data_IF_584257480928
#
_entry.id   IF_584257480928
#
_cell.length_a   1.000
_cell.length_b   1.000
_cell.length_c   1.000
_cell.angle_alpha   90.00
_cell.angle_beta   90.00
_cell.angle_gamma   90.00
#
_symmetry.space_group_name_H-M   'P 1'
#
loop_
_entity.id
_entity.type
_entity.pdbx_description
1 polymer ?
#
# COMPACT_ATOMS: atom_id res chain seq x y z
N UNK A 1 -5.03 13.33 -31.70
CA UNK A 1 -3.69 12.42 -31.28
C UNK A 1 -3.60 12.77 -30.40
N UNK A 2 -3.79 11.64 -29.41
CA UNK A 2 -3.28 11.57 -27.85
C UNK A 2 -1.57 11.35 -28.00
N UNK A 3 -0.76 12.35 -27.82
CA UNK A 3 0.43 11.72 -26.76
C UNK A 3 0.39 10.79 -26.56
N UNK A 4 1.75 10.07 -26.90
CA UNK A 4 2.29 8.63 -26.50
C UNK A 4 2.42 9.09 -24.87
N UNK A 5 2.40 8.37 -24.23
CA UNK A 5 3.22 8.62 -22.87
C UNK A 5 4.76 8.12 -22.86
N UNK A 6 4.98 9.74 -22.09
CA UNK A 6 7.36 9.01 -22.23
C UNK A 6 7.28 8.75 -21.32
N UNK A 7 8.53 7.77 -21.22
CA UNK A 7 9.22 6.76 -20.93
C UNK A 7 9.35 7.38 -18.75
N UNK A 8 9.67 8.67 -18.85
CA UNK A 8 9.57 9.48 -17.43
C UNK A 8 8.30 9.51 -16.80
N UNK A 9 7.18 9.30 -17.42
CA UNK A 9 5.87 9.41 -16.85
C UNK A 9 5.62 8.07 -16.13
N UNK A 10 5.59 7.19 -17.61
CA UNK A 10 5.49 5.56 -17.08
C UNK A 10 6.67 5.47 -15.84
N UNK A 11 7.61 5.25 -15.83
CA UNK A 11 8.79 5.45 -14.69
C UNK A 11 7.70 6.26 -13.72
N UNK A 12 7.47 7.29 -13.27
CA UNK A 12 7.45 7.89 -12.48
C UNK A 12 5.91 7.38 -11.65
N UNK A 13 4.66 6.97 -12.62
CA UNK A 13 3.50 5.45 -12.36
C UNK A 13 4.23 4.56 -11.75
N UNK A 14 4.71 4.10 -11.86
CA UNK A 14 5.57 2.32 -11.43
C UNK A 14 6.13 3.29 -10.08
N UNK A 15 6.32 4.02 -9.64
CA UNK A 15 7.32 4.50 -7.92
C UNK A 15 6.36 4.18 -7.41
N UNK A 16 5.07 4.32 -7.52
CA UNK A 16 3.97 3.77 -6.06
C UNK A 16 3.69 2.65 -6.18
N UNK A 17 4.33 1.84 -6.66
CA UNK A 17 4.43 0.20 -6.93
C UNK A 17 4.99 -0.09 -5.60
N UNK A 18 5.84 0.69 -5.47
CA UNK A 18 7.64 0.33 -4.52
C UNK A 18 7.09 0.36 -3.34
N UNK A 19 6.48 1.39 -2.77
CA UNK A 19 6.08 1.17 -1.53
C UNK A 19 4.62 0.65 -1.12
N UNK A 20 3.75 0.55 -2.33
CA UNK A 20 2.70 -0.30 -1.89
C UNK A 20 2.65 -1.86 -1.65
N UNK A 21 4.14 -2.49 -2.32
CA UNK A 21 3.93 -3.57 -2.31
C UNK A 21 5.05 -3.86 -1.45
N UNK A 22 6.12 -2.83 -0.60
CA UNK A 22 6.89 -2.84 0.63
C UNK A 22 5.77 -3.06 1.71
N UNK A 23 4.89 -2.36 2.08
CA UNK A 23 3.71 -2.46 2.87
C UNK A 23 3.15 -4.03 3.17
N UNK A 24 2.94 -5.06 1.89
CA UNK A 24 2.60 -5.63 2.34
C UNK A 24 3.09 -7.22 3.00
N UNK A 25 4.47 -7.03 2.83
CA UNK A 25 5.35 -7.92 3.86
C UNK A 25 5.24 -7.85 5.37
N UNK A 26 5.46 -6.76 6.00
CA UNK A 26 4.90 -5.82 7.38
C UNK A 26 3.62 -6.52 7.51
N UNK A 27 2.60 -5.99 7.01
CA UNK A 27 1.44 -6.35 6.94
C UNK A 27 0.95 -7.98 7.10
N UNK A 28 1.49 -8.85 6.02
CA UNK A 28 1.46 -9.90 6.42
C UNK A 28 2.05 -11.33 7.25
N UNK A 29 3.25 -10.58 7.58
CA UNK A 29 4.42 -11.47 8.09
C UNK A 29 5.20 -11.17 9.21
N UNK A 30 5.25 -9.98 9.23
CA UNK A 30 5.72 -9.11 10.49
C UNK A 30 4.32 -8.92 11.56
N UNK A 31 3.37 -8.39 10.99
CA UNK A 31 2.10 -8.13 12.23
C UNK A 31 1.97 -9.02 13.06
N UNK A 32 1.28 -10.29 12.46
CA UNK A 32 1.24 -11.23 13.50
C UNK A 32 2.04 -11.82 14.08
N UNK A 33 3.13 -12.13 13.84
CA UNK A 33 4.49 -12.30 14.67
C UNK A 33 4.76 -11.44 15.60
N UNK A 34 4.51 -9.94 15.47
CA UNK A 34 5.22 -8.77 16.48
C UNK A 34 3.90 -8.88 17.47
N UNK A 35 2.92 -9.26 17.51
CA UNK A 35 1.27 -8.89 18.22
C UNK A 35 1.45 -10.71 18.88
N UNK A 36 1.89 -11.47 18.55
CA UNK A 36 1.85 -12.79 19.09
C UNK A 36 3.40 -13.13 19.79
N UNK A 37 4.73 -12.98 19.58
CA UNK A 37 5.70 -13.15 19.69
C UNK A 37 6.04 -12.09 20.94
N UNK A 38 5.84 -10.93 20.17
CA UNK A 38 6.12 -9.45 21.24
C UNK A 38 5.59 -8.90 22.31
N UNK A 39 4.01 -8.79 21.68
CA UNK A 39 2.99 -8.23 22.52
C UNK A 39 2.52 -9.24 23.40
N UNK A 40 2.17 -10.61 22.93
CA UNK A 40 2.04 -11.96 24.07
C UNK A 40 0.43 -11.82 23.78
N UNK A 41 -0.13 -11.56 22.57
CA UNK A 41 -1.61 -11.92 22.09
C UNK A 41 -1.97 -13.40 21.73
N UNK A 42 -2.48 -13.74 22.47
CA UNK A 42 -3.30 -15.21 22.19
C UNK A 42 -3.27 -15.18 20.30
N UNK A 43 -2.59 -15.77 20.02
CA UNK A 43 -2.51 -16.80 18.65
C UNK A 43 -3.90 -16.78 17.67
N UNK A 44 -4.84 -17.18 18.55
CA UNK A 44 -6.38 -17.94 18.08
C UNK A 44 -6.62 -16.12 18.03
N UNK A 45 -6.44 -15.32 18.80
CA UNK A 45 -7.16 -13.80 18.59
C UNK A 45 -6.42 -13.21 17.79
N UNK A 46 -5.00 -13.03 17.26
CA UNK A 46 -4.79 -12.47 16.12
C UNK A 46 -5.32 -13.17 14.66
N UNK A 47 -4.88 -14.05 15.18
CA UNK A 47 -5.31 -15.23 13.91
C UNK A 47 -7.35 -14.59 13.49
N UNK A 48 -8.28 -14.78 14.21
CA UNK A 48 -9.48 -14.71 14.22
C UNK A 48 -9.49 -12.63 13.88
N UNK A 49 -8.87 -12.23 14.52
CA UNK A 49 -8.94 -10.80 14.02
C UNK A 49 -8.22 -10.22 12.57
N UNK A 50 -7.23 -10.94 12.26
CA UNK A 50 -6.73 -10.78 10.77
C UNK A 50 -8.33 -11.58 9.88
N UNK A 51 -8.12 -12.39 10.05
CA UNK A 51 -9.25 -13.37 9.18
C UNK A 51 -10.79 -12.44 9.27
N UNK A 52 -11.16 -11.73 10.35
CA UNK A 52 -12.61 -10.45 10.22
C UNK A 52 -12.22 -9.67 9.12
N UNK A 53 -10.88 -9.15 9.41
CA UNK A 53 -10.38 -8.07 8.59
C UNK A 53 -10.31 -8.43 7.08
N UNK A 54 -10.24 -9.66 6.60
CA UNK A 54 -10.41 -9.90 5.36
C UNK A 54 -11.28 -10.45 5.18
N UNK A 55 -12.35 -10.46 5.89
CA UNK A 55 -13.66 -10.98 5.49
C UNK A 55 -14.10 -9.27 5.54
N UNK A 56 -13.91 -8.58 6.14
CA UNK A 56 -14.16 -7.32 5.49
C UNK A 56 -13.87 -6.66 4.28
N UNK A 57 -12.68 -6.92 4.29
CA UNK A 57 -12.30 -6.51 3.19
C UNK A 57 -12.44 -6.83 1.63
N UNK A 58 -12.98 -8.04 1.71
CA UNK A 58 -13.54 -8.90 0.84
C UNK A 58 -15.34 -7.93 0.22
N UNK A 59 -15.75 -7.39 1.45
CA UNK A 59 -16.83 -6.85 1.18
C UNK A 59 -16.94 -5.43 0.95
N UNK A 60 -15.75 -4.67 1.66
CA UNK A 60 -15.99 -3.01 1.62
C UNK A 60 -14.89 -2.75 0.07
N UNK A 61 -13.83 -3.82 -0.34
CA UNK A 61 -13.12 -3.63 -1.70
C UNK A 61 -14.38 -3.10 -2.99
N UNK A 62 -15.34 -4.16 -2.78
CA UNK A 62 -16.08 -3.46 -4.19
C UNK A 62 -16.58 -2.78 -4.31
N UNK A 63 -17.55 -1.61 -2.85
CA UNK A 63 -17.72 -0.69 -2.49
C UNK A 63 -17.20 0.17 -2.67
N UNK A 64 -15.69 0.46 -2.66
CA UNK A 64 -14.64 1.50 -2.52
C UNK A 64 -14.31 1.88 -4.07
N UNK A 65 -14.83 0.21 -4.98
CA UNK A 65 -14.53 0.46 -5.97
C UNK A 65 -14.95 1.26 -7.15
N UNK A 66 -16.82 0.86 -6.65
CA UNK A 66 -17.64 1.83 -7.09
C UNK A 66 -17.69 3.09 -6.41
N UNK A 67 -17.71 3.34 -5.38
CA UNK A 67 -17.67 4.47 -5.09
C UNK A 67 -16.08 5.65 -5.57
N UNK A 68 -15.21 5.06 -5.76
CA UNK A 68 -14.19 5.41 -6.55
C UNK A 68 -14.40 6.15 -8.11
N UNK A 69 -15.47 5.13 -8.76
CA UNK A 69 -15.72 5.55 -10.21
C UNK A 69 -16.77 6.41 -10.14
N UNK A 70 -17.81 6.69 -8.74
CA UNK A 70 -18.39 8.06 -8.68
C UNK A 70 -17.71 9.21 -8.48
N UNK A 71 -16.57 8.96 -8.08
CA UNK A 71 -15.79 10.03 -7.75
C UNK A 71 -15.04 10.59 -8.32
N UNK A 72 -14.41 9.52 -9.26
CA UNK A 72 -13.79 10.03 -10.75
C UNK A 72 -12.53 10.65 -10.89
N UNK A 73 -11.86 11.07 -9.54
CA UNK A 73 -10.72 11.29 -9.49
C UNK A 73 -10.23 10.58 -8.63
N UNK A 74 -8.99 9.66 -9.41
CA UNK A 74 -8.19 8.44 -8.87
C UNK A 74 -6.71 9.30 -8.06
N UNK A 75 -6.54 10.31 -8.78
CA UNK A 75 -5.05 10.93 -8.24
C UNK A 75 -5.17 11.77 -6.63
N UNK A 76 -6.68 12.01 -6.62
CA UNK A 76 -6.99 12.90 -5.33
C UNK A 76 -7.16 11.76 -4.36
N UNK A 77 -8.28 10.45 -4.71
CA UNK A 77 -7.95 9.15 -3.85
C UNK A 77 -6.83 8.50 -3.56
N UNK A 78 -5.96 8.48 -3.96
CA UNK A 78 -4.73 7.87 -4.16
C UNK A 78 -4.17 8.97 -2.78
N UNK A 79 -4.06 10.55 -3.45
CA UNK A 79 -3.27 10.96 -2.41
C UNK A 79 -4.31 11.46 -0.63
N UNK A 80 -5.45 10.93 -0.72
CA UNK A 80 -6.21 10.83 0.24
C UNK A 80 -5.99 9.84 0.82
N UNK A 81 -5.91 8.63 0.71
CA UNK A 81 -5.53 7.02 0.95
C UNK A 81 -3.91 6.97 1.51
N UNK A 82 -2.56 7.53 0.96
CA UNK A 82 -1.79 7.44 1.26
C UNK A 82 -1.43 8.07 2.84
N UNK A 83 -1.70 9.12 3.22
CA UNK A 83 -1.53 9.33 5.02
C UNK A 83 -2.19 8.29 5.67
N UNK A 84 -3.21 7.72 5.30
CA UNK A 84 -3.59 6.60 6.12
C UNK A 84 -3.23 5.31 6.06
N UNK A 85 -2.30 5.51 4.83
CA UNK A 85 -1.84 3.99 4.96
C UNK A 85 -0.23 4.31 5.50
N UNK A 86 0.18 5.29 6.01
CA UNK A 86 1.71 5.77 6.06
C UNK A 86 1.24 5.56 7.93
N UNK A 87 0.06 5.78 8.39
CA UNK A 87 -0.41 6.23 9.84
C UNK A 87 -0.97 4.90 10.37
N UNK A 88 -1.32 3.79 9.73
CA UNK A 88 -1.67 2.76 10.11
C UNK A 88 -0.61 1.88 10.17
N UNK A 89 0.39 1.82 8.98
CA UNK A 89 1.39 0.88 8.95
C UNK A 89 2.91 1.12 10.49
N UNK A 90 2.80 2.93 10.59
CA UNK A 90 3.09 2.99 11.96
C UNK A 90 2.56 2.77 12.96
N UNK A 91 1.51 2.72 13.29
CA UNK A 91 0.62 2.10 14.72
C UNK A 91 0.69 0.65 14.32
N UNK A 92 0.29 0.03 13.83
CA UNK A 92 0.76 -1.63 13.22
C UNK A 92 1.68 -2.36 14.01
N UNK A 93 2.88 -1.26 13.45
CA UNK A 93 3.95 -1.74 13.85
C UNK A 93 5.02 -1.31 14.90
N UNK A 94 4.39 0.04 15.38
CA UNK A 94 4.92 0.56 17.15
C UNK A 94 3.26 0.22 17.75
N UNK A 95 3.10 -0.91 18.28
CA UNK A 95 1.87 -0.49 19.12
C UNK A 95 2.17 -0.35 20.70
N UNK A 96 1.41 0.33 21.40
CA UNK A 96 1.48 0.86 22.64
C UNK A 96 1.26 -0.37 23.90
N UNK A 97 1.91 0.32 25.17
CA UNK A 97 2.15 -0.55 26.34
C UNK A 97 0.53 -1.15 26.66
N UNK A 98 -0.49 -0.51 26.24
CA UNK A 98 -2.04 -0.54 26.80
C UNK A 98 -2.72 -0.93 25.57
N UNK A 99 -4.02 -1.82 26.09
CA UNK A 99 -4.95 -1.85 24.84
C UNK A 99 -4.93 -2.39 23.46
N UNK A 100 -3.77 -3.24 23.31
CA UNK A 100 -3.06 -3.81 22.39
C UNK A 100 -4.08 -4.68 21.40
N UNK A 101 -4.78 -5.08 21.79
CA UNK A 101 -5.89 -5.79 20.63
C UNK A 101 -6.96 -4.23 20.26
N UNK A 102 -7.24 -3.96 20.95
CA UNK A 102 -8.05 -2.24 20.46
C UNK A 102 -7.37 -1.75 19.58
N UNK A 103 -5.85 -1.59 20.01
CA UNK A 103 -5.25 -1.21 18.65
C UNK A 103 -5.18 -1.50 17.86
N UNK A 104 -4.56 -3.07 17.78
CA UNK A 104 -4.14 -3.90 16.74
C UNK A 104 -5.60 -3.67 15.56
N UNK A 105 -7.02 -4.22 16.19
CA UNK A 105 -8.08 -3.43 15.60
C UNK A 105 -7.97 -2.81 14.43
N UNK A 106 -7.90 -0.90 15.40
CA UNK A 106 -7.43 0.26 15.01
C UNK A 106 -6.89 0.18 13.94
N UNK A 107 -5.49 -0.06 13.90
CA UNK A 107 -4.11 -0.10 13.23
C UNK A 107 -4.83 -0.84 12.11
N UNK A 108 -5.19 -2.00 11.55
CA UNK A 108 -5.60 -3.07 10.88
C UNK A 108 -6.89 -2.21 9.81
N UNK A 109 -8.15 -1.79 10.44
CA UNK A 109 -8.59 -0.99 9.57
C UNK A 109 -8.05 0.23 9.26
N UNK A 110 -7.21 1.14 9.72
CA UNK A 110 -6.86 2.31 8.97
C UNK A 110 -5.76 1.92 7.94
N UNK A 111 -5.30 0.39 7.99
CA UNK A 111 -4.20 0.23 7.65
C UNK A 111 -4.69 -0.22 6.16
N UNK A 112 -5.88 -1.01 6.13
CA UNK A 112 -6.58 -2.10 4.77
C UNK A 112 -7.11 -0.63 4.56
N UNK A 113 -8.06 0.27 4.99
CA UNK A 113 -8.82 1.24 4.55
C UNK A 113 -8.13 1.85 3.35
N UNK A 114 -6.45 2.52 3.86
CA UNK A 114 -5.60 2.90 2.94
C UNK A 114 -4.91 2.50 2.03
N UNK A 115 -4.94 1.30 2.05
CA UNK A 115 -4.18 0.16 1.48
C UNK A 115 -5.56 -0.34 0.33
N UNK A 116 -6.34 -0.54 0.22
CA UNK A 116 -7.59 -0.83 -0.42
C UNK A 116 -7.78 0.72 -1.22
N UNK A 117 -7.90 1.38 -0.78
CA UNK A 117 -7.96 2.69 -1.26
C UNK A 117 -7.19 3.32 -2.56
N UNK A 118 -5.83 3.21 -2.37
CA UNK A 118 -4.52 3.78 -2.78
C UNK A 118 -4.31 2.05 -3.71
N UNK A 119 -4.97 1.29 -3.29
CA UNK A 119 -4.30 0.05 -4.48
C UNK A 119 -5.39 0.19 -5.36
N UNK A 120 -6.84 0.16 -5.57
CA UNK A 120 -7.79 0.57 -5.98
C UNK A 120 -7.69 1.75 -7.36
N UNK A 121 -7.54 2.71 -6.89
CA UNK A 121 -7.33 3.66 -7.46
C UNK A 121 -6.08 4.09 -8.39
N UNK A 122 -4.88 2.97 -7.71
CA UNK A 122 -3.57 3.01 -8.35
C UNK A 122 -3.88 1.89 -9.58
N UNK A 123 -4.40 0.76 -9.19
CA UNK A 123 -4.96 -0.32 -10.47
C UNK A 123 -5.65 0.53 -11.70
N UNK A 124 -6.69 1.17 -11.15
CA UNK A 124 -7.76 1.61 -12.05
C UNK A 124 -7.00 2.88 -12.87
N UNK A 125 -6.22 3.57 -12.24
CA UNK A 125 -5.83 4.53 -13.08
C UNK A 125 -4.33 4.80 -13.96
N UNK A 126 -3.78 2.92 -13.53
CA UNK A 126 -2.62 2.55 -14.42
C UNK A 126 -3.44 2.35 -15.99
N UNK A 127 -4.59 1.43 -15.84
CA UNK A 127 -5.46 1.20 -16.62
C UNK A 127 -5.98 2.02 -17.59
N UNK A 128 -5.91 3.01 -17.43
CA UNK A 128 -6.77 4.45 -17.67
C UNK A 128 -5.44 5.15 -18.52
N UNK A 129 -4.38 4.97 -18.67
CA UNK A 129 -2.88 5.98 -18.45
C UNK A 129 -2.95 5.28 -20.16
N UNK A 130 -2.82 4.12 -20.42
CA UNK A 130 -2.44 4.13 -21.95
C UNK A 130 -3.53 3.71 -22.94
N UNK A 131 -2.93 4.36 -23.78
CA UNK A 131 -4.26 4.37 -25.09
C UNK A 131 -3.88 3.21 -26.21
N UNK A 132 -2.78 2.62 -26.07
CA UNK A 132 -2.82 1.53 -26.78
C UNK A 132 -2.39 0.54 -25.90
N UNK A 133 -2.32 -1.42 -26.38
CA UNK A 133 -2.17 -2.01 -25.25
C UNK A 133 -0.70 -2.18 -25.12
N UNK A 134 -0.10 -1.93 -25.65
CA UNK A 134 1.23 -1.98 -25.78
C UNK A 134 1.85 -0.80 -24.53
N UNK A 135 1.67 0.48 -24.44
CA UNK A 135 1.71 1.52 -23.56
C UNK A 135 1.10 1.02 -21.89
N UNK A 136 -0.32 0.19 -22.63
CA UNK A 136 -0.80 -0.42 -20.66
C UNK A 136 0.02 -1.48 -20.51
N UNK A 137 0.94 -2.56 -21.85
CA UNK A 137 1.62 -2.96 -21.08
C UNK A 137 2.83 -2.75 -20.20
N UNK A 138 3.59 -1.41 -20.47
CA UNK A 138 4.80 -1.03 -19.96
C UNK A 138 4.42 -0.29 -18.84
N UNK A 139 2.91 0.23 -18.73
CA UNK A 139 2.81 0.88 -17.65
C UNK A 139 2.50 -0.52 -16.61
N UNK A 140 2.03 -1.24 -16.71
CA UNK A 140 1.78 -2.63 -15.78
C UNK A 140 2.85 -3.49 -15.63
N UNK A 141 4.04 -3.39 -16.73
CA UNK A 141 5.67 -3.81 -16.54
C UNK A 141 6.50 -3.09 -15.70
N UNK A 142 6.53 -1.41 -15.77
CA UNK A 142 7.01 -0.86 -14.68
C UNK A 142 6.60 -0.41 -13.44
N UNK A 143 5.46 -0.90 -12.93
CA UNK A 143 4.76 -0.98 -11.98
C UNK A 143 5.25 -2.06 -11.22
N UNK A 144 5.06 -3.48 -11.63
CA UNK A 144 5.23 -4.72 -11.23
C UNK A 144 7.39 -4.86 -11.00
N UNK A 145 7.76 -4.10 -12.24
CA UNK A 145 9.52 -4.01 -11.37
C UNK A 145 9.25 -3.19 -10.48
N UNK A 146 9.02 -1.82 -10.42
CA UNK A 146 8.61 -1.13 -9.12
C UNK A 146 8.47 -2.20 -7.80
N UNK A 147 7.18 -2.75 -8.30
CA UNK A 147 6.80 -3.47 -6.94
C UNK A 147 7.76 -4.24 -6.24
N UNK A 148 8.10 -5.43 -7.32
CA UNK A 148 9.47 -6.17 -6.70
C UNK A 148 10.36 -6.22 -6.39
N UNK A 149 10.82 -4.31 -6.40
CA UNK A 149 12.01 -3.82 -5.49
C UNK A 149 11.38 -3.69 -4.21
N UNK A 150 10.19 -3.43 -4.25
CA UNK A 150 9.52 -3.10 -2.57
C UNK A 150 9.90 -3.91 -1.55
N UNK A 151 9.12 -5.38 -2.37
CA UNK A 151 9.08 -6.89 -1.78
C UNK A 151 10.52 -7.18 -1.18
N UNK A 152 11.44 -6.63 -2.30
CA UNK A 152 12.98 -7.33 -1.92
C UNK A 152 13.13 -6.54 -0.74
N UNK A 153 13.26 -5.20 -0.70
CA UNK A 153 13.67 -4.42 0.59
C UNK A 153 12.90 -4.63 1.62
N UNK A 154 11.74 -5.16 1.99
CA UNK A 154 10.64 -4.98 2.91
C UNK A 154 11.33 -6.57 3.64
N UNK A 155 11.55 -7.53 2.69
CA UNK A 155 11.82 -8.89 3.07
C UNK A 155 13.65 -9.06 3.77
N UNK A 156 14.13 -8.24 3.31
CA UNK A 156 16.06 -7.89 3.37
C UNK A 156 16.00 -7.07 4.98
N UNK A 157 15.00 -6.32 5.36
CA UNK A 157 16.12 -5.41 6.50
C UNK A 157 15.61 -6.65 7.78
N UNK A 158 14.81 -7.16 8.25
CA UNK A 158 15.01 -7.82 9.35
C UNK A 158 15.68 -8.90 9.27
N UNK A 159 16.56 -9.32 8.09
CA UNK A 159 17.82 -10.42 7.77
C UNK A 159 18.59 -9.51 8.05
N UNK A 160 18.85 -8.28 7.91
CA UNK A 160 20.30 -7.52 7.92
C UNK A 160 20.44 -7.18 9.58
N UNK A 161 18.99 -7.01 10.07
CA UNK A 161 18.90 -6.25 11.69
C UNK A 161 18.63 -7.55 12.25
N UNK A 162 19.07 -8.58 12.19
CA UNK A 162 18.04 -9.77 12.59
C UNK A 162 19.07 -10.49 14.33
N UNK A 163 19.35 -9.03 15.15
CA UNK A 163 19.67 -9.15 16.79
C UNK A 163 18.59 -8.89 17.25
N UNK A 164 17.73 -7.95 16.65
CA UNK A 164 16.61 -6.98 17.17
C UNK A 164 15.38 -7.01 16.68
N UNK A 165 14.49 -7.90 16.61
CA UNK A 165 13.17 -7.92 15.73
C UNK A 165 12.86 -7.07 16.05
N UNK A 166 12.38 -6.37 17.24
CA UNK A 166 11.52 -5.27 17.67
C UNK A 166 12.32 -4.03 17.00
N UNK A 167 13.49 -3.55 17.16
CA UNK A 167 14.29 -2.01 16.54
C UNK A 167 13.84 -2.49 14.89
N UNK A 168 14.19 -3.61 14.48
CA UNK A 168 14.07 -3.93 12.69
C UNK A 168 12.70 -3.79 12.59
N UNK A 169 11.66 -3.81 13.27
CA UNK A 169 9.97 -3.66 12.34
C UNK A 169 10.03 -2.13 12.99
N UNK A 170 10.34 -1.47 14.30
CA UNK A 170 10.28 0.15 14.64
C UNK A 170 11.12 0.93 12.96
N UNK A 171 12.51 0.37 12.86
CA UNK A 171 12.78 1.07 11.66
C UNK A 171 12.52 0.71 10.44
N UNK A 172 11.53 -0.15 10.24
CA UNK A 172 10.93 -0.37 8.83
C UNK A 172 9.42 0.63 8.88
N UNK A 173 9.12 0.86 9.94
CA UNK A 173 7.41 1.67 10.05
C UNK A 173 8.49 2.83 9.60
N UNK A 174 9.36 3.62 10.49
CA UNK A 174 10.08 4.80 10.05
C UNK A 174 10.41 5.54 8.45
N UNK A 175 10.96 4.01 7.99
CA UNK A 175 11.46 3.95 7.10
C UNK A 175 10.19 4.03 5.64
N UNK A 176 9.44 3.86 6.02
CA UNK A 176 8.25 3.54 4.91
C UNK A 176 7.82 4.74 4.35
N UNK A 177 7.57 5.81 5.20
CA UNK A 177 6.97 6.90 5.38
C UNK A 177 7.99 7.97 4.91
N UNK A 178 9.08 8.24 4.65
CA UNK A 178 9.98 8.83 3.89
C UNK A 178 9.59 8.41 2.48
N UNK A 179 9.53 7.11 1.98
CA UNK A 179 9.63 6.07 0.91
C UNK A 179 8.67 6.08 0.34
N UNK A 180 7.36 6.34 0.94
CA UNK A 180 5.86 6.28 0.59
C UNK A 180 6.04 7.99 0.17
N UNK A 181 6.60 9.06 0.89
CA UNK A 181 6.09 10.26 0.04
C UNK A 181 6.89 10.40 -0.71
N UNK A 182 8.37 9.74 -0.66
CA UNK A 182 9.03 10.16 -2.33
C UNK A 182 8.34 9.75 -3.20
N UNK A 183 7.95 8.50 -3.55
CA UNK A 183 7.45 7.51 -4.27
C UNK A 183 5.76 8.28 -4.81
N UNK A 184 5.10 8.86 -4.01
CA UNK A 184 3.87 9.31 -3.64
C UNK A 184 4.30 10.74 -4.42
N UNK A 185 4.97 11.83 -3.99
CA UNK A 185 5.25 13.19 -4.77
C UNK A 185 5.85 12.62 -6.72
N UNK A 186 6.40 11.45 -6.67
CA UNK A 186 7.31 11.23 -7.97
C UNK A 186 6.29 10.92 -8.56
N UNK A 187 4.97 10.15 -8.49
CA UNK A 187 4.07 9.51 -9.52
C UNK A 187 3.01 10.44 -9.77
N UNK A 188 2.05 11.21 -8.29
CA UNK A 188 1.19 11.92 -8.68
C UNK A 188 1.75 13.80 -9.72
N UNK A 189 3.24 14.07 -9.06
CA UNK A 189 3.66 14.89 -9.95
C UNK A 189 3.82 14.92 -11.63
N UNK A 190 4.91 13.65 -11.78
CA UNK A 190 5.15 13.00 -12.71
C UNK A 190 4.29 11.86 -13.87
N UNK A 191 3.32 11.79 -13.20
CA UNK A 191 2.25 11.22 -14.27
C UNK A 191 1.14 11.69 -14.87
N UNK A 192 0.64 11.61 -15.68
CA UNK A 192 -1.01 12.81 -16.62
C UNK A 192 -1.82 11.87 -15.75
N UNK A 193 -2.81 12.82 -15.69
CA UNK A 193 -4.13 12.77 -15.69
C UNK A 193 -4.81 11.78 -16.29
N UNK A 194 -5.32 11.00 -16.63
CA UNK A 194 -5.93 10.16 -17.44
C UNK A 194 -7.00 10.55 -18.40
N UNK A 195 -6.86 10.66 -19.54
CA UNK A 195 -7.91 10.77 -20.50
C UNK A 195 -9.28 10.04 -19.95
N UNK A 196 -10.10 10.40 -19.94
CA UNK A 196 -11.56 10.23 -19.49
C UNK A 196 -12.05 9.12 -20.64
N UNK A 197 -12.16 7.99 -20.20
CA UNK A 197 -13.22 6.77 -21.58
C UNK A 197 -14.18 7.25 -21.59
N UNK A 198 -14.38 7.82 -22.80
CA UNK A 198 -15.90 8.39 -23.28
C UNK A 198 -16.59 6.56 -23.22
N UNK A 199 -17.94 6.72 -22.26
CA UNK A 199 -18.15 5.81 -22.00
C UNK A 199 -19.02 4.91 -23.39
#
# INVERSE_FOLDING_TARGET
MNADLKSWQILAYGMLGFPLAFAALPLYVYVPRLYVDSVGLPLALVGALLLLTRFADALIDPLLGRWSDQVGNRRRLIALALPLLAIGLVALLAPPDSAQAMWLIGALVVTFLGYSLATINYHAWGAELGSSSQERVQVTSIREFCSLGGVVLAASIPAILADDTATALQFLAWLFVPLLAIAALITLRGTPVSATLPV
#
